data_IF_964993310252
#
_entry.id   IF_964993310252
#
_cell.length_a   1.000
_cell.length_b   1.000
_cell.length_c   1.000
_cell.angle_alpha   90.00
_cell.angle_beta   90.00
_cell.angle_gamma   90.00
#
_symmetry.space_group_name_H-M   'P 1'
#
loop_
_entity.id
_entity.type
_entity.pdbx_description
1 polymer ?
#
# COMPACT_ATOMS: atom_id res chain seq x y z
N UNK A 1 -14.01 -12.62 -12.75
CA UNK A 1 -13.99 -10.99 -11.75
C UNK A 1 -14.81 -10.47 -11.26
N UNK A 2 -15.31 -9.09 -10.10
CA UNK A 2 -16.23 -9.55 -8.94
C UNK A 2 -17.52 -9.55 -9.59
N UNK A 3 -18.11 -9.89 -8.75
CA UNK A 3 -19.74 -10.11 -8.65
C UNK A 3 -20.12 -8.45 -8.55
N UNK A 4 -21.51 -9.09 -9.18
CA UNK A 4 -22.30 -7.79 -8.75
C UNK A 4 -22.49 -6.55 -7.66
N UNK A 5 -22.67 -7.97 -6.54
CA UNK A 5 -23.01 -7.91 -5.15
C UNK A 5 -21.87 -6.98 -4.46
N UNK A 6 -20.46 -7.59 -4.84
CA UNK A 6 -19.00 -7.32 -4.70
C UNK A 6 -19.30 -5.67 -4.79
N UNK A 7 -19.13 -5.11 -6.19
CA UNK A 7 -19.64 -4.03 -6.66
C UNK A 7 -20.36 -3.08 -5.86
N UNK A 8 -21.53 -3.70 -5.51
CA UNK A 8 -22.47 -2.66 -5.07
C UNK A 8 -21.88 -2.44 -3.78
N UNK A 9 -21.22 -3.54 -2.90
CA UNK A 9 -20.87 -3.17 -1.55
C UNK A 9 -19.47 -2.27 -1.87
N UNK A 10 -18.72 -2.49 -2.74
CA UNK A 10 -17.84 -1.30 -2.56
C UNK A 10 -18.43 0.32 -2.79
N UNK A 11 -19.60 0.12 -3.65
CA UNK A 11 -20.30 1.82 -3.87
C UNK A 11 -20.66 2.12 -2.04
N UNK A 12 -21.30 1.05 -2.08
CA UNK A 12 -21.79 1.92 -0.44
C UNK A 12 -21.26 1.42 0.54
N UNK A 13 -19.68 1.22 0.85
CA UNK A 13 -19.05 0.81 1.60
C UNK A 13 -17.90 1.95 1.47
N UNK A 14 -17.26 2.17 0.18
CA UNK A 14 -15.95 3.03 -0.14
C UNK A 14 -15.19 1.95 0.19
N UNK A 15 -15.17 0.67 0.39
CA UNK A 15 -14.12 -0.53 0.36
C UNK A 15 -14.31 -2.41 -0.19
N UNK A 16 -13.45 -2.78 -0.43
CA UNK A 16 -13.73 -3.71 -0.86
C UNK A 16 -12.59 -4.91 -0.59
N UNK A 17 -12.87 -6.38 0.33
CA UNK A 17 -12.03 -7.33 0.47
C UNK A 17 -12.38 -8.33 -0.76
N UNK A 18 -11.07 -8.53 -1.93
CA UNK A 18 -10.86 -9.60 -2.76
C UNK A 18 -10.10 -10.48 -2.31
N UNK A 19 -10.45 -11.44 -2.06
CA UNK A 19 -9.41 -13.16 -1.72
C UNK A 19 -9.42 -13.93 -2.73
N UNK A 20 -8.02 -14.32 -2.82
CA UNK A 20 -7.64 -15.23 -3.76
C UNK A 20 -7.09 -14.42 -5.13
N UNK A 21 -6.53 -13.34 -5.07
CA UNK A 21 -6.01 -12.72 -5.95
C UNK A 21 -4.53 -13.23 -5.93
N UNK A 22 -3.97 -13.36 -5.37
CA UNK A 22 -2.66 -14.06 -5.44
C UNK A 22 -2.51 -15.68 -5.10
N UNK A 23 -1.66 -16.09 -5.92
CA UNK A 23 -1.19 -17.48 -4.73
C UNK A 23 -0.65 -17.27 -3.97
N UNK A 24 -0.04 -18.47 -2.93
CA UNK A 24 0.48 -18.48 -2.34
C UNK A 24 2.61 -18.05 -2.02
N UNK A 25 2.52 -18.75 -3.41
CA UNK A 25 3.66 -18.72 -3.81
C UNK A 25 4.27 -17.52 -4.44
N UNK A 26 3.14 -16.12 -4.87
CA UNK A 26 3.08 -15.03 -5.88
C UNK A 26 3.44 -13.88 -3.93
N UNK A 27 2.71 -14.47 -3.63
CA UNK A 27 3.01 -13.86 -1.82
C UNK A 27 4.45 -13.80 -1.26
N UNK A 28 4.90 -15.54 -1.50
CA UNK A 28 6.05 -15.32 -0.85
C UNK A 28 7.50 -15.20 -1.27
N UNK A 29 7.15 -14.78 -2.83
CA UNK A 29 8.21 -14.28 -3.43
C UNK A 29 8.43 -12.87 -3.41
N UNK A 30 6.78 -11.98 -3.27
CA UNK A 30 6.95 -10.75 -2.87
C UNK A 30 7.57 -10.07 -1.43
N UNK A 31 7.54 -11.33 -1.03
CA UNK A 31 7.60 -11.10 1.21
C UNK A 31 9.41 -11.45 1.18
N UNK A 32 10.25 -12.37 -0.10
CA UNK A 32 11.49 -11.91 0.29
C UNK A 32 11.90 -11.34 -0.98
N UNK A 33 11.38 -10.99 -1.89
CA UNK A 33 12.15 -9.58 -2.47
C UNK A 33 11.68 -8.27 -1.65
N UNK A 34 10.76 -8.36 -0.92
CA UNK A 34 10.92 -6.97 0.04
C UNK A 34 12.00 -7.77 1.18
N UNK A 35 12.41 -7.99 1.71
CA UNK A 35 13.64 -8.61 2.36
C UNK A 35 14.88 -7.71 1.64
N UNK A 36 14.96 -8.82 0.72
CA UNK A 36 16.21 -8.22 -0.21
C UNK A 36 16.34 -6.84 -0.87
N UNK A 37 15.37 -6.32 -1.17
CA UNK A 37 15.62 -4.99 -1.48
C UNK A 37 15.76 -3.89 -0.26
N UNK A 38 15.30 -4.13 1.19
CA UNK A 38 15.58 -3.82 2.04
C UNK A 38 16.93 -3.28 2.69
N UNK A 39 17.53 -5.09 2.42
CA UNK A 39 18.80 -4.95 2.76
C UNK A 39 19.93 -4.28 1.88
N UNK A 40 19.45 -4.14 0.44
CA UNK A 40 19.74 -3.59 -0.44
C UNK A 40 19.64 -1.94 -0.34
N UNK A 41 18.83 -1.50 0.52
CA UNK A 41 18.58 0.38 0.50
C UNK A 41 19.48 0.63 2.04
N UNK A 42 19.40 -0.84 3.14
CA UNK A 42 19.87 -0.50 4.25
C UNK A 42 21.65 0.04 4.25
N UNK A 43 21.96 -1.03 2.79
CA UNK A 43 23.47 -0.84 2.83
C UNK A 43 23.43 0.68 1.74
N UNK A 44 23.03 1.11 0.99
CA UNK A 44 22.80 2.37 0.70
C UNK A 44 23.11 3.35 1.17
N UNK A 45 22.69 3.57 2.42
CA UNK A 45 22.63 4.74 3.54
C UNK A 45 21.55 5.46 2.97
N UNK A 46 20.76 4.98 2.33
CA UNK A 46 19.52 5.89 2.06
C UNK A 46 18.34 6.07 3.90
N UNK A 47 17.90 7.01 3.74
CA UNK A 47 16.94 7.10 5.07
C UNK A 47 15.69 6.45 4.35
N UNK A 48 15.53 5.57 5.13
CA UNK A 48 14.12 5.11 4.79
C UNK A 48 12.92 5.11 5.68
N UNK A 49 12.89 5.95 6.60
CA UNK A 49 12.19 6.93 7.31
C UNK A 49 11.24 7.71 7.19
N UNK A 50 9.57 6.71 7.50
CA UNK A 50 8.54 7.74 6.80
C UNK A 50 7.15 7.85 7.82
N UNK A 51 7.58 7.72 8.63
CA UNK A 51 7.06 8.24 9.73
C UNK A 51 6.09 9.33 10.43
N UNK A 52 4.74 9.68 10.13
CA UNK A 52 4.44 10.74 9.67
C UNK A 52 4.49 11.43 11.10
N UNK A 53 4.90 13.00 11.30
CA UNK A 53 4.72 13.96 11.51
C UNK A 53 3.22 14.47 12.62
N UNK A 54 3.09 15.29 13.16
CA UNK A 54 1.80 15.87 13.90
C UNK A 54 0.95 15.53 14.80
N UNK A 55 0.58 16.64 15.60
CA UNK A 55 -0.43 16.36 16.90
C UNK A 55 -0.95 15.10 17.16
N UNK A 56 -1.53 14.20 16.23
CA UNK A 56 -2.07 13.37 16.50
C UNK A 56 -1.40 12.16 17.11
N UNK A 57 0.17 12.49 17.25
CA UNK A 57 0.97 11.34 18.21
C UNK A 57 0.74 11.43 19.81
N UNK A 58 0.23 13.29 19.86
CA UNK A 58 0.03 13.25 21.41
C UNK A 58 -1.23 12.45 22.04
N UNK A 59 -2.13 11.73 21.50
CA UNK A 59 -3.27 11.27 21.71
C UNK A 59 -3.28 9.91 21.10
N UNK A 60 -2.58 9.26 20.21
CA UNK A 60 -2.35 7.64 19.88
C UNK A 60 -1.43 7.49 20.12
N UNK A 61 -0.19 7.95 20.52
CA UNK A 61 1.39 7.60 21.02
C UNK A 61 1.54 7.62 22.32
N UNK A 62 2.15 6.49 23.51
CA UNK A 62 2.49 7.10 24.72
C UNK A 62 3.92 7.85 25.14
N UNK A 63 3.26 8.89 25.70
CA UNK A 63 4.29 10.01 25.45
C UNK A 63 5.76 9.25 25.77
N UNK A 64 6.26 8.34 26.20
CA UNK A 64 7.69 7.35 26.53
C UNK A 64 7.81 7.33 25.41
N UNK A 65 7.09 6.98 24.42
CA UNK A 65 7.03 5.87 22.97
C UNK A 65 7.05 7.04 22.33
N UNK A 66 7.19 8.15 22.26
CA UNK A 66 7.04 9.53 21.24
C UNK A 66 8.30 9.39 20.17
N UNK A 67 8.43 9.41 19.11
CA UNK A 67 10.03 9.55 18.49
C UNK A 67 10.77 8.11 18.71
N UNK A 68 9.75 7.25 18.84
CA UNK A 68 10.57 5.61 19.14
C UNK A 68 10.23 4.87 17.97
N UNK A 69 8.64 5.40 17.42
CA UNK A 69 8.27 4.18 16.43
C UNK A 69 8.49 4.76 14.92
N UNK A 70 8.29 3.74 13.91
CA UNK A 70 9.23 3.54 13.21
C UNK A 70 7.95 3.38 11.66
N UNK A 71 8.02 3.31 10.57
CA UNK A 71 7.54 3.10 8.99
C UNK A 71 8.76 3.16 8.32
N UNK A 72 9.12 2.15 7.53
CA UNK A 72 10.53 1.90 6.69
C UNK A 72 9.32 1.69 5.50
N UNK A 73 9.73 3.36 4.14
CA UNK A 73 9.06 3.18 3.24
C UNK A 73 9.82 2.98 2.04
N UNK A 74 9.65 1.94 0.61
CA UNK A 74 10.30 2.23 -0.95
C UNK A 74 9.15 2.61 -1.42
N UNK A 75 9.18 3.97 -2.25
CA UNK A 75 8.37 4.51 -3.33
C UNK A 75 8.70 3.19 -4.93
N UNK A 76 7.35 4.15 -5.50
CA UNK A 76 7.84 2.99 -7.05
C UNK A 76 8.40 1.69 -7.40
N UNK A 77 8.20 0.91 -6.39
CA UNK A 77 8.57 -0.20 -6.70
C UNK A 77 8.62 -1.11 -8.28
N UNK A 78 8.09 -0.76 -8.89
CA UNK A 78 8.00 -1.11 -10.50
C UNK A 78 8.91 -0.77 -10.99
N UNK A 79 9.89 0.31 -10.47
CA UNK A 79 11.16 0.29 -11.15
C UNK A 79 12.01 -0.02 -10.23
N UNK A 80 11.97 -0.25 -9.03
CA UNK A 80 12.85 -1.50 -8.31
C UNK A 80 13.01 -3.33 -8.14
N UNK A 81 11.90 -3.66 -8.58
CA UNK A 81 11.86 -5.11 -8.74
C UNK A 81 10.69 -5.41 -10.23
N UNK A 82 10.92 -6.57 -10.70
CA UNK A 82 10.38 -7.23 -11.64
C UNK A 82 9.12 -7.68 -11.09
N UNK A 83 9.53 -8.44 -9.79
CA UNK A 83 8.36 -9.10 -8.92
C UNK A 83 7.36 -8.15 -8.70
N UNK A 84 7.55 -7.21 -8.10
CA UNK A 84 6.22 -5.92 -7.97
C UNK A 84 5.57 -5.51 -9.07
N UNK A 85 6.45 -5.29 -10.17
CA UNK A 85 5.98 -5.10 -11.49
C UNK A 85 4.95 -6.06 -11.40
N UNK A 86 5.23 -7.42 -11.73
CA UNK A 86 4.20 -8.36 -12.05
C UNK A 86 3.06 -8.22 -10.90
N UNK A 87 3.02 -8.50 -9.79
CA UNK A 87 2.07 -8.01 -8.99
C UNK A 87 1.38 -7.03 -9.31
N UNK A 88 1.79 -5.70 -9.66
CA UNK A 88 1.03 -4.36 -10.31
C UNK A 88 0.34 -4.88 -11.84
N UNK A 89 0.69 -5.59 -12.57
CA UNK A 89 0.36 -6.23 -13.93
C UNK A 89 -0.76 -7.80 -13.39
N UNK A 90 -0.79 -7.46 -12.47
CA UNK A 90 -1.21 -9.10 -12.04
C UNK A 90 -2.56 -9.28 -13.22
N UNK A 91 -2.87 -10.27 -13.86
CA UNK A 91 -4.63 -9.93 -14.28
C UNK A 91 -5.98 -10.05 -13.01
N UNK A 92 -5.69 -11.06 -12.52
CA UNK A 92 -6.77 -10.48 -11.59
C UNK A 92 -7.00 -9.06 -10.62
N UNK A 93 -5.74 -9.03 -10.54
CA UNK A 93 -5.79 -7.62 -9.97
C UNK A 93 -6.47 -5.93 -10.68
N UNK A 94 -5.37 -6.21 -11.86
CA UNK A 94 -6.04 -5.07 -13.01
C UNK A 94 -7.36 -5.31 -13.33
N UNK A 95 -8.17 -6.63 -13.65
CA UNK A 95 -8.90 -6.87 -13.64
C UNK A 95 -10.68 -6.50 -12.85
N UNK A 96 -10.15 -6.86 -11.27
CA UNK A 96 -10.77 -6.55 -10.29
C UNK A 96 -10.96 -4.84 -10.36
N UNK A 97 -9.68 -4.14 -10.31
CA UNK A 97 -9.66 -2.55 -10.45
C UNK A 97 -10.66 -2.28 -11.67
N UNK A 98 -10.43 -2.48 -12.86
CA UNK A 98 -11.06 -2.01 -13.78
C UNK A 98 -12.85 -2.29 -14.28
N UNK A 99 -13.04 -3.20 -12.74
CA UNK A 99 -14.45 -3.65 -12.70
C UNK A 99 -15.37 -2.51 -11.76
N UNK A 100 -14.26 -2.17 -10.99
CA UNK A 100 -14.63 -0.84 -9.96
C UNK A 100 -14.63 0.54 -10.02
N UNK A 101 -13.50 1.23 -11.52
CA UNK A 101 -13.23 2.63 -11.50
C UNK A 101 -13.20 2.28 -13.12
N UNK A 102 -13.38 1.13 -13.68
CA UNK A 102 -13.89 1.40 -15.12
C UNK A 102 -12.41 0.95 -16.23
N UNK A 103 -12.61 0.71 -17.36
CA UNK A 103 -11.62 0.41 -18.17
C UNK A 103 -10.91 1.64 -18.08
N UNK A 104 -9.28 1.18 -18.63
CA UNK A 104 -7.91 2.22 -19.11
C UNK A 104 -7.46 2.47 -17.42
N UNK A 105 -7.20 1.58 -16.79
CA UNK A 105 -6.72 1.48 -15.17
C UNK A 105 -4.95 2.05 -15.89
N UNK A 106 -4.92 3.30 -15.09
CA UNK A 106 -3.30 3.68 -14.88
C UNK A 106 -2.72 3.66 -13.64
N UNK A 107 -1.94 3.21 -13.41
CA UNK A 107 -0.76 3.09 -11.96
C UNK A 107 -0.35 4.56 -11.89
N UNK A 108 -0.59 5.01 -11.11
CA UNK A 108 -0.64 6.42 -10.40
C UNK A 108 0.70 6.20 -9.31
N UNK A 109 1.04 6.01 -8.60
CA UNK A 109 2.30 5.63 -7.24
C UNK A 109 2.12 4.05 -6.70
N UNK A 110 3.11 3.72 -6.38
CA UNK A 110 3.41 2.65 -5.13
C UNK A 110 4.63 2.94 -4.33
N UNK A 111 3.98 2.08 -2.90
CA UNK A 111 4.52 2.49 -1.80
C UNK A 111 4.49 1.27 -1.33
N UNK A 112 5.65 0.72 -0.02
CA UNK A 112 6.10 -0.73 0.52
C UNK A 112 6.29 0.18 1.49
N UNK A 113 5.30 -0.04 2.95
CA UNK A 113 5.26 0.07 3.99
C UNK A 113 6.02 -1.17 5.00
N UNK A 114 7.18 -0.76 5.44
CA UNK A 114 7.51 -2.13 6.81
C UNK A 114 7.46 -1.45 7.95
N UNK A 115 6.47 -2.04 8.81
CA UNK A 115 6.42 -1.55 10.27
C UNK A 115 7.21 -2.54 11.06
N UNK A 116 8.23 -2.01 11.58
CA UNK A 116 9.21 -2.86 12.57
C UNK A 116 7.93 -3.22 13.66
N UNK A 117 8.30 -4.71 14.06
CA UNK A 117 8.13 -5.55 15.24
C UNK A 117 7.93 -4.73 16.83
N UNK A 118 6.78 -4.46 17.27
CA UNK A 118 6.74 -3.70 18.89
C UNK A 118 7.02 -1.83 18.35
N UNK A 119 7.45 -1.76 17.25
CA UNK A 119 7.87 -0.16 17.01
C UNK A 119 7.02 0.34 15.67
N UNK A 120 6.12 -0.25 15.17
CA UNK A 120 5.61 0.12 13.91
C UNK A 120 4.60 1.37 14.36
N UNK A 121 5.01 2.83 13.46
CA UNK A 121 4.16 3.72 13.73
C UNK A 121 2.77 3.49 13.31
N UNK A 122 1.18 4.28 14.03
CA UNK A 122 0.21 3.93 13.44
C UNK A 122 0.43 4.87 12.05
N UNK A 123 -0.64 4.77 11.30
CA UNK A 123 -1.19 5.73 10.48
C UNK A 123 -2.72 6.24 10.71
N UNK A 124 -2.10 7.72 11.16
CA UNK A 124 -3.43 8.15 11.47
C UNK A 124 -4.63 8.00 10.62
N UNK A 125 -5.74 8.57 11.37
CA UNK A 125 -7.10 8.29 10.30
C UNK A 125 -6.86 9.18 9.11
N UNK A 126 -7.23 8.61 7.90
CA UNK A 126 -6.86 9.85 6.69
C UNK A 126 -7.69 9.13 5.49
N UNK A 127 -8.07 9.94 4.75
CA UNK A 127 -8.47 9.69 3.46
C UNK A 127 -7.21 10.24 2.11
N UNK A 128 -6.73 9.22 1.23
CA UNK A 128 -6.25 9.02 -0.07
C UNK A 128 -6.30 10.39 -0.81
N UNK A 129 -7.47 10.93 -1.14
CA UNK A 129 -8.07 11.98 -1.63
C UNK A 129 -7.29 13.60 -1.29
N UNK A 130 -7.75 13.73 -0.13
CA UNK A 130 -6.66 15.23 0.37
C UNK A 130 -4.83 15.37 0.03
N UNK A 131 -4.15 13.61 -0.29
CA UNK A 131 -3.38 13.27 -0.79
C UNK A 131 -2.97 14.17 -2.34
N UNK A 132 -3.75 13.43 -3.14
CA UNK A 132 -4.37 12.83 -4.40
C UNK A 132 -5.40 13.35 -5.19
N UNK A 133 -5.70 14.70 -5.31
CA UNK A 133 -6.77 14.96 -5.72
C UNK A 133 -6.78 14.28 -7.42
N UNK A 134 -7.88 13.79 -7.96
CA UNK A 134 -8.34 13.07 -8.99
C UNK A 134 -9.81 13.99 -9.86
N UNK A 135 -9.68 14.59 -10.72
CA UNK A 135 -10.43 15.07 -11.52
C UNK A 135 -11.83 14.28 -11.17
N UNK A 136 -12.17 12.84 -11.36
CA UNK A 136 -13.27 12.10 -11.38
C UNK A 136 -13.41 12.00 -10.18
N UNK A 137 -12.37 11.96 -9.56
CA UNK A 137 -13.08 10.52 -8.08
C UNK A 137 -12.74 9.36 -8.22
N UNK A 138 -11.83 9.01 -9.37
CA UNK A 138 -11.69 7.71 -9.36
C UNK A 138 -10.39 6.85 -9.02
N UNK A 139 -9.79 7.47 -8.13
CA UNK A 139 -8.43 7.00 -7.56
C UNK A 139 -8.79 6.03 -6.47
N UNK A 140 -8.26 5.19 -6.79
CA UNK A 140 -8.15 3.84 -5.82
C UNK A 140 -6.96 3.29 -5.09
N UNK A 141 -6.94 3.28 -4.07
CA UNK A 141 -5.82 1.89 -3.27
C UNK A 141 -6.07 0.88 -3.33
N UNK A 142 -5.11 0.16 -3.66
CA UNK A 142 -5.06 -1.79 -3.29
C UNK A 142 -3.86 -2.15 -2.44
N UNK A 143 -4.14 -2.12 -0.92
CA UNK A 143 -3.91 -2.81 -0.66
C UNK A 143 -3.34 -4.27 -0.43
N UNK A 144 -1.90 -5.06 -0.69
CA UNK A 144 -1.77 -6.28 -1.27
C UNK A 144 -1.02 -6.31 -0.42
#
# INVERSE_FOLDING_TARGET
>A
MLTSEQIKFYKDNGYLVVSGVFQPKEVEECVRETDEMFSRVEKSGKNLEATWGGKWQDTQIAENERGTTSVLSIHNMQYHSSVFTRMLVHPKLTEAVADLIGPNVQLHHTKLHVKPPEKGSPFPLHQDYDYFPHEKDTMIAAVI
#
